data_IF_072975673747
#
_entry.id   IF_072975673747
#
_cell.length_a   1.000
_cell.length_b   1.000
_cell.length_c   1.000
_cell.angle_alpha   90.00
_cell.angle_beta   90.00
_cell.angle_gamma   90.00
#
_symmetry.space_group_name_H-M   'P 1'
#
loop_
_entity.id
_entity.type
_entity.pdbx_description
1 polymer ?
#
# COMPACT_ATOMS: atom_id res chain seq x y z
N UNK A 1 -24.63 -14.68 -0.95
CA UNK A 1 -23.52 -15.49 0.12
C UNK A 1 -22.92 -14.66 0.81
N UNK A 2 -22.15 -14.59 2.31
CA UNK A 2 -22.14 -13.56 2.84
C UNK A 2 -20.00 -14.09 2.48
N UNK A 3 -19.94 -12.90 2.56
CA UNK A 3 -18.02 -12.38 2.51
C UNK A 3 -17.87 -13.01 3.52
N UNK A 4 -16.43 -13.90 3.31
CA UNK A 4 -16.14 -14.63 4.36
C UNK A 4 -14.76 -13.10 4.81
N UNK A 5 -14.53 -13.05 5.60
CA UNK A 5 -13.52 -12.17 6.65
C UNK A 5 -12.12 -12.49 6.09
N UNK A 6 -11.60 -11.65 5.18
CA UNK A 6 -10.01 -12.19 4.74
C UNK A 6 -9.26 -12.16 5.77
N UNK A 7 -8.44 -13.14 6.18
CA UNK A 7 -6.87 -13.12 6.72
C UNK A 7 -6.39 -11.59 6.21
N UNK A 8 -5.45 -10.94 6.99
CA UNK A 8 -4.23 -10.56 6.43
C UNK A 8 -3.28 -11.21 6.52
N UNK A 9 -2.42 -12.21 6.08
CA UNK A 9 -1.61 -12.94 5.60
C UNK A 9 -1.23 -13.07 4.51
N UNK A 10 0.09 -13.35 3.81
CA UNK A 10 0.29 -13.96 2.81
C UNK A 10 -0.77 -15.41 2.58
N UNK A 11 -1.00 -14.79 0.85
CA UNK A 11 -1.90 -15.95 0.50
C UNK A 11 -0.97 -17.21 -0.60
N UNK A 12 -1.35 -18.52 0.15
CA UNK A 12 -0.11 -19.27 -0.36
C UNK A 12 -0.68 -19.99 -2.07
N UNK A 13 -2.20 -19.99 -1.61
CA UNK A 13 -2.77 -20.53 -3.19
C UNK A 13 -2.50 -19.17 -4.30
N UNK A 14 -1.22 -19.46 -5.78
CA UNK A 14 -0.73 -17.95 -6.44
C UNK A 14 -2.31 -18.13 -7.47
N UNK A 15 -2.52 -18.44 -7.72
CA UNK A 15 -4.52 -18.49 -8.21
C UNK A 15 -5.25 -17.41 -7.62
N UNK A 16 -5.62 -17.70 -6.27
CA UNK A 16 -5.98 -16.23 -5.86
C UNK A 16 -5.46 -15.27 -5.26
N UNK A 17 -4.16 -15.96 -5.03
CA UNK A 17 -3.24 -14.63 -4.58
C UNK A 17 -2.95 -13.30 -5.72
N UNK A 18 -2.84 -14.09 -7.12
CA UNK A 18 -3.05 -13.45 -8.39
C UNK A 18 -4.44 -12.59 -9.11
N UNK A 19 -5.13 -13.22 -8.33
CA UNK A 19 -6.95 -12.87 -8.62
C UNK A 19 -6.77 -11.32 -7.40
N UNK A 20 -6.66 -11.75 -6.50
CA UNK A 20 -6.77 -10.85 -4.85
C UNK A 20 -5.71 -9.29 -5.54
N UNK A 21 -4.77 -9.72 -5.82
CA UNK A 21 -3.56 -8.90 -6.08
C UNK A 21 -3.94 -7.68 -7.32
N UNK A 22 -4.21 -8.26 -8.90
CA UNK A 22 -5.31 -7.02 -9.84
C UNK A 22 -6.28 -6.97 -9.12
N UNK A 23 -7.07 -7.27 -8.50
CA UNK A 23 -8.57 -6.94 -7.80
C UNK A 23 -8.27 -5.69 -7.19
N UNK A 24 -7.05 -5.75 -5.86
CA UNK A 24 -6.64 -5.21 -4.43
C UNK A 24 -5.68 -3.65 -5.22
N UNK A 25 -5.21 -3.97 -6.35
CA UNK A 25 -4.66 -3.23 -7.23
C UNK A 25 -4.90 -1.84 -7.91
N UNK A 26 -6.36 -2.27 -8.01
CA UNK A 26 -7.28 -1.31 -9.07
C UNK A 26 -8.11 -0.62 -7.71
N UNK A 27 -8.40 -1.58 -6.81
CA UNK A 27 -9.38 -0.87 -5.87
C UNK A 27 -8.55 0.31 -5.12
N UNK A 28 -7.31 0.17 -4.74
CA UNK A 28 -6.18 1.22 -4.19
C UNK A 28 -6.09 2.08 -5.05
N UNK A 29 -5.67 2.28 -6.51
CA UNK A 29 -5.48 2.80 -7.72
C UNK A 29 -7.09 3.73 -7.36
N UNK A 30 -7.92 3.39 -7.48
CA UNK A 30 -9.16 4.04 -7.22
C UNK A 30 -9.52 4.86 -5.95
N UNK A 31 -9.29 4.51 -5.13
CA UNK A 31 -9.02 5.25 -3.50
C UNK A 31 -8.04 6.21 -3.50
N UNK A 32 -6.98 6.10 -3.93
CA UNK A 32 -5.48 6.96 -4.11
C UNK A 32 -6.53 8.29 -4.92
N UNK A 33 -6.68 7.55 -6.21
CA UNK A 33 -7.54 9.01 -7.25
C UNK A 33 -8.86 9.85 -6.78
N UNK A 34 -9.88 8.77 -5.58
CA UNK A 34 -11.09 9.33 -5.03
C UNK A 34 -10.46 10.24 -4.05
N UNK A 35 -8.93 10.45 -3.16
CA UNK A 35 -8.64 11.00 -1.82
C UNK A 35 -8.32 12.12 -3.03
N UNK A 36 -7.02 12.09 -3.69
CA UNK A 36 -6.26 13.26 -4.35
C UNK A 36 -7.91 14.11 -4.88
N UNK A 37 -8.83 13.76 -5.62
CA UNK A 37 -9.46 14.43 -5.98
C UNK A 37 -10.73 14.87 -5.00
N UNK A 38 -11.05 14.51 -3.71
CA UNK A 38 -11.68 14.99 -3.11
C UNK A 38 -11.26 15.75 -1.76
N UNK A 39 -9.79 15.58 -1.61
CA UNK A 39 -9.08 16.50 -1.04
C UNK A 39 -8.10 17.55 -1.22
N UNK A 40 -8.58 17.79 -2.66
CA UNK A 40 -7.13 18.39 -3.81
C UNK A 40 -5.57 18.49 -3.33
N UNK A 41 -5.49 17.07 -2.78
CA UNK A 41 -4.00 16.80 -2.40
C UNK A 41 -3.30 16.37 -3.71
N UNK A 42 -1.94 16.13 -3.64
CA UNK A 42 -1.00 15.27 -5.00
C UNK A 42 -0.70 14.11 -3.77
N UNK A 43 -0.82 12.99 -4.31
CA UNK A 43 -0.24 11.46 -4.40
C UNK A 43 0.17 10.58 -5.43
N UNK A 44 0.95 10.20 -5.07
CA UNK A 44 1.19 8.60 -5.97
C UNK A 44 1.19 7.54 -5.68
N UNK A 45 0.61 6.09 -6.66
CA UNK A 45 0.77 4.71 -5.95
C UNK A 45 2.35 3.90 -6.78
N UNK A 46 2.96 3.51 -6.55
CA UNK A 46 3.84 2.40 -6.98
C UNK A 46 3.63 1.19 -6.28
N UNK A 47 2.93 -0.08 -7.35
CA UNK A 47 2.59 -0.98 -6.90
C UNK A 47 3.67 -2.32 -7.49
N UNK A 48 4.65 -2.89 -7.03
CA UNK A 48 5.18 -4.35 -7.91
C UNK A 48 4.45 -5.47 -7.10
N UNK A 49 4.89 -6.39 -8.07
CA UNK A 49 4.80 -7.82 -7.58
C UNK A 49 5.75 -8.57 -7.73
N UNK A 50 6.63 -9.10 -7.10
CA UNK A 50 7.75 -10.22 -7.58
C UNK A 50 7.39 -11.44 -8.46
N UNK A 51 6.21 -11.64 -7.74
CA UNK A 51 5.19 -13.24 -8.80
C UNK A 51 4.60 -12.70 -9.76
N UNK A 52 3.90 -11.63 -9.90
CA UNK A 52 2.62 -11.00 -11.25
C UNK A 52 2.90 -9.99 -11.70
N UNK A 53 3.00 -9.79 -13.36
CA UNK A 53 2.97 -8.96 -14.03
C UNK A 53 5.17 -8.13 -14.41
N UNK A 54 5.17 -7.91 -15.56
CA UNK A 54 6.73 -7.39 -15.72
C UNK A 54 7.17 -5.96 -15.53
N UNK A 55 5.93 -5.00 -15.10
CA UNK A 55 6.20 -3.68 -14.70
C UNK A 55 5.13 -3.45 -13.74
N UNK A 56 5.82 -2.50 -12.57
CA UNK A 56 4.73 -2.34 -11.51
C UNK A 56 4.06 -1.54 -12.29
N UNK A 57 2.46 -1.03 -11.18
CA UNK A 57 1.58 -0.65 -11.22
C UNK A 57 2.20 0.47 -11.11
N UNK A 58 2.20 1.87 -11.89
CA UNK A 58 2.11 3.12 -11.35
C UNK A 58 1.18 3.96 -11.75
N UNK A 59 0.68 4.79 -10.66
CA UNK A 59 -0.29 5.61 -11.29
C UNK A 59 -0.09 7.28 -10.30
N UNK A 60 -0.16 8.72 -11.34
CA UNK A 60 -0.96 8.64 -11.75
C UNK A 60 -0.36 8.56 -13.25
N UNK A 61 1.09 8.67 -13.35
CA UNK A 61 2.06 8.22 -14.43
C UNK A 61 3.60 8.08 -13.89
N UNK A 62 4.39 7.46 -14.65
CA UNK A 62 5.24 7.75 -14.09
C UNK A 62 6.53 8.84 -13.98
N UNK A 63 5.87 9.55 -14.92
CA UNK A 63 6.34 11.25 -14.59
C UNK A 63 6.03 11.94 -13.56
N UNK A 64 5.07 11.91 -13.32
CA UNK A 64 4.62 12.77 -12.19
C UNK A 64 4.66 11.71 -10.65
N UNK A 65 4.87 10.74 -10.59
CA UNK A 65 5.09 9.68 -9.44
C UNK A 65 6.77 10.08 -8.95
N UNK A 66 7.26 10.05 -10.55
CA UNK A 66 8.87 10.45 -9.91
C UNK A 66 8.75 12.03 -9.38
N UNK A 67 8.23 12.83 -9.99
CA UNK A 67 8.44 14.42 -9.92
C UNK A 67 7.99 13.81 -7.88
N UNK A 68 6.34 13.76 -7.66
CA UNK A 68 6.06 13.96 -6.56
C UNK A 68 6.78 12.93 -5.78
N UNK A 69 7.77 11.73 -5.86
CA UNK A 69 8.88 11.24 -5.08
C UNK A 69 9.96 12.22 -5.05
N UNK A 70 10.55 12.94 -6.07
CA UNK A 70 11.80 13.71 -5.68
C UNK A 70 11.09 14.95 -5.37
N UNK A 71 10.12 15.90 -4.41
CA UNK A 71 9.63 16.78 -4.20
C UNK A 71 9.65 16.77 -2.24
N UNK A 72 9.16 15.33 -1.92
CA UNK A 72 8.72 14.06 -1.27
C UNK A 72 10.17 14.11 0.06
N UNK A 73 11.65 13.77 -1.80
CA UNK A 73 12.71 13.51 -0.85
C UNK A 73 13.33 15.17 -0.16
N UNK A 74 12.83 16.52 -0.70
CA UNK A 74 13.55 17.18 -0.49
C UNK A 74 13.51 17.89 0.34
N UNK A 75 11.84 17.45 1.14
CA UNK A 75 11.41 17.77 2.64
C UNK A 75 12.67 17.28 3.49
N UNK A 76 12.58 17.91 4.64
CA UNK A 76 13.26 17.73 6.16
C UNK A 76 12.63 16.24 6.52
N UNK A 77 13.66 15.25 7.08
CA UNK A 77 13.36 14.27 7.72
C UNK A 77 12.02 14.17 8.21
N UNK A 78 12.01 14.57 9.43
CA UNK A 78 10.46 15.15 10.30
C UNK A 78 9.59 15.16 9.54
N UNK A 79 9.39 15.86 8.70
CA UNK A 79 8.26 15.80 7.72
C UNK A 79 7.93 15.08 7.02
N UNK A 80 9.01 13.92 6.17
CA UNK A 80 9.38 12.78 5.45
C UNK A 80 8.65 11.43 6.48
N UNK A 81 9.18 11.63 7.83
CA UNK A 81 8.77 9.90 8.63
C UNK A 81 7.83 10.63 9.79
N UNK A 82 7.11 11.43 9.44
CA UNK A 82 5.67 11.86 10.42
C UNK A 82 4.69 11.00 9.82
N UNK A 83 4.19 10.29 10.57
CA UNK A 83 2.95 8.79 10.15
C UNK A 83 3.54 8.30 8.82
N UNK A 84 4.86 7.82 8.53
CA UNK A 84 4.91 7.09 7.71
C UNK A 84 5.25 5.50 8.45
N UNK A 85 4.63 4.70 7.55
CA UNK A 85 4.65 3.14 7.96
C UNK A 85 5.72 2.68 6.66
N UNK A 86 6.34 1.85 6.74
CA UNK A 86 7.14 0.80 6.10
C UNK A 86 6.64 -0.77 6.43
N UNK A 87 7.46 -1.59 5.55
CA UNK A 87 7.03 -3.24 5.82
C UNK A 87 7.32 -3.41 7.65
N UNK A 88 8.50 -3.41 8.11
CA UNK A 88 9.46 -3.33 9.08
C UNK A 88 8.50 -2.96 10.40
N UNK A 89 8.09 -1.41 10.46
CA UNK A 89 7.70 -1.12 10.83
C UNK A 89 6.62 -1.53 11.72
N UNK A 90 5.67 -1.64 10.32
CA UNK A 90 3.97 -2.40 10.25
C UNK A 90 4.11 -3.75 11.23
N UNK A 91 5.29 -5.01 10.86
CA UNK A 91 5.45 -6.10 11.47
C UNK A 91 5.65 -5.94 12.99
N UNK A 92 6.34 -5.24 13.18
CA UNK A 92 6.73 -4.57 14.43
C UNK A 92 5.51 -4.19 15.41
N UNK A 93 4.68 -3.22 15.04
CA UNK A 93 3.13 -2.75 15.56
C UNK A 93 2.53 -4.05 15.64
N UNK A 94 2.37 -4.92 14.82
CA UNK A 94 1.22 -6.15 14.33
C UNK A 94 1.79 -7.36 15.32
N UNK A 95 3.61 -7.00 16.15
CA UNK A 95 3.45 -8.09 16.82
C UNK A 95 3.35 -8.01 17.92
N UNK A 96 3.11 -6.59 18.30
CA UNK A 96 3.28 -5.67 19.63
C UNK A 96 1.52 -6.09 19.78
N UNK A 97 0.80 -5.55 19.22
CA UNK A 97 -0.80 -6.11 18.78
C UNK A 97 -0.81 -7.54 19.14
N UNK A 98 -0.23 -8.59 18.91
CA UNK A 98 -0.40 -9.89 19.20
C UNK A 98 0.09 -10.01 20.69
N UNK A 99 1.23 -10.08 20.42
CA UNK A 99 1.37 -10.40 22.16
C UNK A 99 0.63 -9.78 23.28
N UNK A 100 0.04 -8.58 22.85
CA UNK A 100 -0.73 -7.83 23.85
C UNK A 100 -1.97 -8.58 23.77
N UNK A 101 -2.67 -9.10 22.97
CA UNK A 101 -3.60 -10.31 22.43
C UNK A 101 -3.47 -11.46 23.32
N UNK A 102 -2.48 -12.07 23.56
CA UNK A 102 -2.16 -13.07 24.51
C UNK A 102 -1.96 -12.70 25.65
N UNK A 103 -1.72 -11.60 26.41
CA UNK A 103 -1.78 -11.11 27.84
C UNK A 103 -3.13 -10.76 28.31
N UNK A 104 -4.10 -11.02 27.37
CA UNK A 104 -5.57 -11.34 28.00
C UNK A 104 -6.15 -12.74 27.38
#
# INVERSE_FOLDING_TARGET
MSRKKTKLAYITNDSARKTTYKKRTKGLVKKVRELTTLCGIEAFAVINSPDFGSQAEVWPSLEDARRLLSEFKKLPLSKQNNKMVNQESFLEQSLVKATQQLRN
#
